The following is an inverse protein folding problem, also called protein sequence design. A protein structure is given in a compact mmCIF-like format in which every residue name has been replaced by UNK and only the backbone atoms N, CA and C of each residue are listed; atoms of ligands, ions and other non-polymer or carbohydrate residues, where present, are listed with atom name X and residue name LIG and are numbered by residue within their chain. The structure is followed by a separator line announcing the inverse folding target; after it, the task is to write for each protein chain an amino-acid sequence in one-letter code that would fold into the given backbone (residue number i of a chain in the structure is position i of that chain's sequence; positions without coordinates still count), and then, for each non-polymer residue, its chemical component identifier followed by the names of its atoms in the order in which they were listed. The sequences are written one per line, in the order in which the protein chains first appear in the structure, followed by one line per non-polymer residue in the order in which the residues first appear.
data_IF_575229942537
#
_entry.id   IF_575229942537
#
_cell.length_a   1.000
_cell.length_b   1.000
_cell.length_c   1.000
_cell.angle_alpha   90.00
_cell.angle_beta   90.00
_cell.angle_gamma   90.00
#
_symmetry.space_group_name_H-M   'P 1'
#
loop_
_entity.id
_entity.type
_entity.pdbx_description
1 polymer ?
#
# COMPACT_ATOMS: atom_id res chain seq x y z
N UNK A 1 49.20 -9.96 1.89
CA UNK A 1 49.35 -11.34 3.16
C UNK A 1 48.32 -10.75 3.89
N UNK A 2 47.12 -10.55 3.69
CA UNK A 2 46.03 -11.39 3.23
C UNK A 2 45.97 -12.77 3.83
N UNK A 3 45.33 -13.44 4.86
CA UNK A 3 44.56 -13.91 5.42
C UNK A 3 43.36 -13.69 6.16
N UNK A 4 41.91 -13.95 5.40
CA UNK A 4 40.87 -13.45 5.68
C UNK A 4 40.41 -15.07 6.00
N UNK A 5 39.79 -15.63 6.96
CA UNK A 5 39.17 -16.64 7.39
C UNK A 5 38.16 -16.49 8.43
N UNK A 6 37.18 -17.06 7.59
CA UNK A 6 36.08 -17.27 8.15
C UNK A 6 35.24 -17.18 9.30
N UNK A 7 33.79 -16.39 9.57
CA UNK A 7 33.00 -16.68 9.96
C UNK A 7 32.01 -17.47 9.80
N UNK A 8 31.86 -18.29 10.45
CA UNK A 8 30.53 -19.57 10.23
C UNK A 8 29.45 -18.35 11.19
N UNK A 9 27.87 -18.55 9.94
CA UNK A 9 27.11 -18.03 10.50
C UNK A 9 26.37 -19.50 10.91
N UNK A 10 25.47 -19.41 12.17
CA UNK A 10 25.45 -20.84 12.59
C UNK A 10 23.48 -20.89 11.93
N UNK A 11 23.42 -21.90 11.21
CA UNK A 11 22.24 -22.49 10.95
C UNK A 11 21.19 -23.19 11.21
N UNK A 12 20.26 -22.86 11.70
CA UNK A 12 19.46 -23.73 12.32
C UNK A 12 18.87 -25.00 11.99
N UNK A 13 19.13 -26.48 12.87
CA UNK A 13 18.56 -27.94 12.72
C UNK A 13 16.84 -27.74 12.57
N UNK A 14 16.81 -28.38 11.97
CA UNK A 14 14.87 -28.50 11.82
C UNK A 14 14.92 -30.10 12.30
N UNK A 15 13.69 -30.36 13.56
CA UNK A 15 13.66 -31.76 14.37
C UNK A 15 13.83 -32.93 13.86
N UNK A 16 13.78 -34.25 14.00
CA UNK A 16 13.74 -35.32 13.59
C UNK A 16 12.17 -36.19 13.83
N UNK A 17 11.64 -36.51 12.85
CA UNK A 17 10.71 -37.52 12.48
C UNK A 17 11.27 -38.57 11.29
N UNK A 18 10.76 -40.45 11.86
CA UNK A 18 10.89 -41.60 10.57
C UNK A 18 10.25 -41.56 9.91
N UNK A 19 10.28 -42.80 9.46
CA UNK A 19 11.08 -43.20 8.62
C UNK A 19 9.74 -44.22 7.09
N UNK A 20 10.04 -44.02 6.35
CA UNK A 20 9.78 -44.96 4.99
C UNK A 20 8.05 -45.26 4.56
N UNK A 21 8.79 -45.20 2.76
CA UNK A 21 7.26 -45.07 2.03
C UNK A 21 7.46 -45.19 0.68
N UNK A 22 8.22 -45.34 0.00
CA UNK A 22 8.29 -45.02 -1.53
C UNK A 22 7.60 -45.05 -2.44
N UNK A 23 8.34 -44.18 -3.29
CA UNK A 23 8.04 -43.64 -5.20
C UNK A 23 7.03 -44.24 -5.80
N UNK A 24 6.35 -43.54 -7.04
CA UNK A 24 6.71 -43.71 -8.29
C UNK A 24 5.76 -42.30 -8.85
N UNK A 25 5.98 -42.01 -9.85
CA UNK A 25 6.35 -42.03 -11.50
C UNK A 25 5.61 -42.83 -12.51
N UNK A 26 5.00 -41.65 -13.34
CA UNK A 26 4.69 -41.70 -14.49
C UNK A 26 2.63 -41.32 -14.29
N UNK A 27 2.60 -40.18 -14.89
CA UNK A 27 2.40 -40.28 -16.81
C UNK A 27 2.11 -38.51 -17.54
N UNK A 28 2.80 -38.50 -18.72
CA UNK A 28 2.86 -37.13 -19.24
C UNK A 28 1.88 -38.07 -20.07
N UNK A 29 0.68 -37.34 -20.71
CA UNK A 29 0.28 -37.44 -22.03
C UNK A 29 -0.97 -36.10 -22.62
N UNK A 30 -1.16 -35.40 -23.44
CA UNK A 30 -2.08 -34.92 -24.32
C UNK A 30 -3.40 -34.91 -24.03
N UNK A 31 -4.00 -33.81 -24.41
CA UNK A 31 -5.76 -33.58 -24.95
C UNK A 31 -5.85 -32.46 -25.57
N UNK A 32 -5.81 -31.64 -27.13
CA UNK A 32 -6.58 -30.89 -27.63
C UNK A 32 -7.97 -30.80 -27.32
N UNK A 33 -9.13 -30.44 -27.59
CA UNK A 33 -10.43 -31.17 -28.11
C UNK A 33 -10.93 -30.00 -29.37
N UNK A 34 -11.61 -31.01 -30.00
CA UNK A 34 -11.68 -31.47 -31.42
C UNK A 34 -12.94 -30.85 -31.16
N UNK A 35 -13.24 -29.83 -32.35
CA UNK A 35 -14.38 -29.58 -32.86
C UNK A 35 -15.40 -31.11 -33.36
N UNK A 36 -16.83 -30.76 -33.44
CA UNK A 36 -17.57 -31.31 -34.41
C UNK A 36 -18.72 -30.48 -35.19
N UNK A 37 -19.22 -30.53 -36.27
CA UNK A 37 -19.80 -30.33 -37.23
C UNK A 37 -21.00 -31.51 -37.64
N UNK A 38 -22.48 -31.00 -37.30
CA UNK A 38 -23.19 -32.14 -38.70
C UNK A 38 -24.77 -31.76 -37.97
N UNK A 39 -25.32 -30.74 -38.77
CA UNK A 39 -26.59 -30.48 -39.12
C UNK A 39 -27.82 -31.18 -38.72
N UNK A 40 -29.23 -31.07 -38.56
CA UNK A 40 -30.66 -30.68 -38.78
C UNK A 40 -31.20 -29.91 -38.17
N UNK A 41 -32.13 -29.26 -38.92
CA UNK A 41 -33.09 -28.45 -38.67
C UNK A 41 -34.78 -29.53 -38.81
N UNK A 42 -35.95 -28.91 -37.91
CA UNK A 42 -37.35 -28.09 -38.42
C UNK A 42 -37.13 -26.88 -37.59
N UNK A 43 -38.54 -25.84 -37.94
CA UNK A 43 -39.37 -25.73 -37.26
C UNK A 43 -39.26 -23.99 -36.90
N UNK A 44 -40.48 -23.97 -37.93
CA UNK A 44 -40.50 -22.28 -37.88
C UNK A 44 -42.11 -22.06 -36.42
N UNK A 45 -42.94 -20.81 -36.34
CA UNK A 45 -42.79 -19.26 -36.94
C UNK A 45 -42.90 -18.45 -36.13
N UNK A 46 -42.76 -17.03 -37.00
CA UNK A 46 -43.69 -15.43 -37.09
C UNK A 46 -43.38 -14.86 -37.99
N UNK A 47 -44.25 -14.21 -38.91
CA UNK A 47 -45.73 -14.20 -38.98
C UNK A 47 -45.78 -12.55 -38.94
N UNK A 48 -45.74 -11.82 -40.50
CA UNK A 48 -46.82 -11.11 -40.54
C UNK A 48 -47.00 -10.62 -42.31
N UNK A 49 -48.16 -10.91 -42.78
CA UNK A 49 -48.32 -10.63 -44.17
C UNK A 49 -48.38 -9.53 -44.84
N UNK A 50 -49.72 -9.20 -45.27
CA UNK A 50 -50.14 -10.00 -46.97
C UNK A 50 -50.18 -9.42 -48.47
N UNK A 51 -50.19 -9.59 -49.29
CA UNK A 51 -50.93 -8.83 -50.58
C UNK A 51 -50.80 -9.73 -51.68
N UNK A 52 -52.17 -10.55 -51.81
CA UNK A 52 -52.84 -10.81 -53.03
C UNK A 52 -52.29 -11.07 -54.50
N UNK A 53 -52.77 -11.87 -55.61
CA UNK A 53 -52.87 -12.96 -56.12
C UNK A 53 -52.81 -12.75 -57.58
N UNK A 54 -52.92 -13.86 -58.55
CA UNK A 54 -53.23 -13.92 -59.39
C UNK A 54 -52.16 -14.23 -61.23
N UNK A 55 -52.21 -14.76 -61.63
CA UNK A 55 -53.01 -16.33 -62.32
C UNK A 55 -51.75 -16.84 -63.66
N UNK A 56 -52.37 -17.89 -64.32
CA UNK A 56 -51.44 -18.57 -64.87
C UNK A 56 -51.57 -18.62 -66.33
N UNK A 57 -50.61 -19.50 -67.10
CA UNK A 57 -50.61 -19.99 -68.35
C UNK A 57 -49.29 -20.21 -69.38
N UNK A 58 -48.89 -21.11 -69.44
CA UNK A 58 -48.21 -21.58 -70.50
C UNK A 58 -49.40 -21.55 -71.80
N UNK A 59 -49.19 -22.83 -72.73
CA UNK A 59 -47.74 -23.52 -73.22
C UNK A 59 -47.45 -23.43 -74.73
N UNK A 60 -46.75 -24.01 -75.36
CA UNK A 60 -46.98 -24.34 -77.04
C UNK A 60 -45.36 -24.58 -77.67
N UNK A 61 -45.02 -25.85 -77.45
CA UNK A 61 -44.44 -25.73 -78.74
C UNK A 61 -44.22 -25.54 -79.59
N UNK A 62 -43.24 -25.79 -80.69
CA UNK A 62 -42.98 -26.77 -82.14
C UNK A 62 -41.92 -26.12 -82.95
N UNK A 63 -40.31 -27.07 -83.02
CA UNK A 63 -39.35 -26.61 -84.14
C UNK A 63 -39.93 -26.78 -85.55
N UNK A 64 -39.80 -26.62 -86.49
CA UNK A 64 -38.70 -27.61 -87.48
C UNK A 64 -37.38 -27.02 -87.99
N UNK A 65 -36.59 -27.76 -88.23
CA UNK A 65 -35.38 -27.66 -88.74
C UNK A 65 -35.25 -27.75 -90.31
N UNK A 66 -34.38 -27.95 -90.92
CA UNK A 66 -33.04 -26.90 -91.14
C UNK A 66 -32.41 -26.34 -92.22
N UNK A 67 -31.26 -25.82 -92.24
CA UNK A 67 -30.32 -25.80 -93.53
C UNK A 67 -28.82 -24.56 -92.54
N UNK A 68 -28.12 -24.61 -93.57
CA UNK A 68 -26.35 -24.93 -93.44
C UNK A 68 -25.72 -23.59 -92.92
N UNK A 69 -24.64 -24.18 -92.26
CA UNK A 69 -23.09 -23.60 -91.96
C UNK A 69 -22.77 -22.59 -92.50
N UNK A 70 -22.02 -21.58 -91.53
CA UNK A 70 -20.89 -20.65 -91.63
C UNK A 70 -19.79 -20.93 -90.61
N UNK A 71 -18.74 -20.38 -90.76
CA UNK A 71 -17.66 -20.92 -90.42
C UNK A 71 -16.81 -20.82 -88.53
N UNK A 72 -15.79 -21.07 -87.93
CA UNK A 72 -15.10 -21.33 -86.90
C UNK A 72 -14.44 -19.72 -86.77
N UNK A 73 -14.02 -19.35 -85.58
CA UNK A 73 -12.70 -18.28 -85.91
C UNK A 73 -11.61 -19.19 -85.17
N UNK A 74 -10.30 -18.51 -85.82
CA UNK A 74 -9.53 -19.04 -84.80
C UNK A 74 -8.82 -19.45 -84.18
N UNK A 75 -7.64 -19.89 -83.34
CA UNK A 75 -7.37 -19.65 -82.20
C UNK A 75 -6.02 -18.12 -81.93
N UNK A 76 -6.30 -18.00 -80.75
CA UNK A 76 -5.56 -16.80 -80.02
C UNK A 76 -4.34 -17.45 -79.69
N UNK A 77 -3.09 -16.57 -79.53
CA UNK A 77 -1.66 -17.07 -78.83
C UNK A 77 -1.54 -16.78 -77.45
N UNK A 78 -0.85 -17.63 -77.16
CA UNK A 78 -0.31 -17.64 -75.68
C UNK A 78 0.22 -16.30 -75.36
N UNK A 79 0.40 -15.75 -74.02
CA UNK A 79 1.13 -14.43 -73.87
C UNK A 79 2.89 -14.90 -73.67
N UNK A 80 3.37 -13.93 -74.70
CA UNK A 80 4.73 -13.82 -74.50
C UNK A 80 5.62 -12.92 -72.94
N UNK A 81 6.59 -13.41 -72.34
CA UNK A 81 7.16 -13.06 -71.71
C UNK A 81 7.53 -11.66 -71.44
N UNK A 82 6.98 -11.01 -70.90
CA UNK A 82 7.35 -9.27 -71.27
C UNK A 82 8.36 -8.83 -70.22
N UNK A 83 9.42 -8.47 -70.53
CA UNK A 83 10.92 -7.95 -70.02
C UNK A 83 10.92 -7.34 -69.05
N UNK A 84 11.28 -7.55 -67.86
CA UNK A 84 11.75 -6.78 -66.33
C UNK A 84 11.68 -5.08 -66.39
N UNK A 85 10.15 -4.48 -66.35
CA UNK A 85 10.34 -3.18 -66.19
C UNK A 85 11.39 -2.63 -65.55
N UNK A 86 11.94 -1.53 -65.78
CA UNK A 86 13.09 -0.45 -65.45
C UNK A 86 12.26 -0.01 -64.24
N UNK A 87 10.64 0.61 -64.39
CA UNK A 87 9.94 1.02 -63.49
C UNK A 87 9.54 0.13 -62.53
N UNK A 88 9.59 -1.48 -62.30
CA UNK A 88 9.13 -2.10 -61.48
C UNK A 88 10.38 -2.07 -60.40
N UNK A 89 11.71 -2.24 -61.50
CA UNK A 89 12.78 -2.07 -60.26
C UNK A 89 13.30 -1.28 -60.08
N UNK A 90 12.73 0.24 -60.46
CA UNK A 90 12.65 1.32 -59.41
C UNK A 90 11.59 1.73 -58.67
N UNK A 91 10.22 1.09 -58.52
CA UNK A 91 9.22 0.95 -57.11
C UNK A 91 10.19 -0.20 -56.45
N UNK A 92 10.51 -0.99 -56.64
CA UNK A 92 10.72 -2.02 -55.36
C UNK A 92 11.96 -1.78 -54.99
N UNK A 93 13.42 -0.62 -55.62
CA UNK A 93 13.89 0.50 -54.93
C UNK A 93 13.30 1.25 -54.05
N UNK A 94 12.82 2.14 -54.46
CA UNK A 94 12.12 2.91 -53.46
C UNK A 94 11.42 2.05 -52.19
N UNK A 95 10.12 1.14 -52.61
CA UNK A 95 10.31 0.45 -51.05
C UNK A 95 11.13 -0.44 -50.72
N UNK A 96 12.39 -0.59 -51.09
CA UNK A 96 12.99 -1.46 -50.64
C UNK A 96 14.21 -0.25 -49.72
N UNK A 97 14.18 0.80 -49.99
CA UNK A 97 14.56 2.17 -49.35
C UNK A 97 14.07 2.75 -48.21
N UNK A 98 12.70 3.28 -48.64
CA UNK A 98 11.75 3.08 -47.51
C UNK A 98 11.81 2.18 -46.51
N UNK A 99 11.59 1.13 -46.74
CA UNK A 99 11.63 -0.18 -45.78
C UNK A 99 13.01 -0.13 -44.96
N UNK A 100 14.33 0.39 -45.34
CA UNK A 100 15.81 0.55 -44.75
C UNK A 100 15.94 1.08 -44.39
N UNK A 101 15.02 2.96 -44.32
CA UNK A 101 14.96 3.97 -43.92
C UNK A 101 13.90 3.67 -42.90
N UNK A 102 13.01 3.14 -42.63
CA UNK A 102 11.94 2.67 -41.94
C UNK A 102 12.57 1.69 -40.75
N UNK A 103 13.33 0.80 -41.16
CA UNK A 103 13.94 -0.55 -39.82
C UNK A 103 15.14 0.87 -39.54
N UNK A 104 16.07 1.74 -40.42
CA UNK A 104 16.43 2.21 -39.37
C UNK A 104 16.37 3.10 -38.17
N UNK A 105 15.38 3.65 -38.97
CA UNK A 105 14.31 4.55 -37.48
C UNK A 105 13.50 3.87 -36.31
N UNK A 106 13.62 2.13 -37.33
CA UNK A 106 13.41 1.15 -36.17
C UNK A 106 14.60 1.03 -34.80
N UNK A 107 15.25 1.06 -35.47
CA UNK A 107 16.67 0.87 -34.90
C UNK A 107 17.48 1.67 -33.86
N UNK A 108 16.61 2.75 -34.26
CA UNK A 108 17.32 3.98 -33.86
C UNK A 108 16.69 4.46 -32.29
N UNK A 109 15.39 4.05 -32.38
CA UNK A 109 14.32 4.92 -31.21
C UNK A 109 13.83 4.04 -29.95
N UNK A 110 14.85 3.36 -29.53
CA UNK A 110 14.35 2.09 -28.29
C UNK A 110 14.21 2.56 -27.50
N UNK A 111 14.97 3.82 -27.07
CA UNK A 111 14.69 4.71 -25.71
C UNK A 111 14.92 6.11 -25.14
N UNK A 112 14.33 6.81 -26.61
CA UNK A 112 14.26 8.33 -26.49
C UNK A 112 12.64 8.51 -25.96
N UNK A 113 12.59 9.77 -25.84
CA UNK A 113 11.12 10.50 -25.30
C UNK A 113 11.01 11.30 -26.87
N UNK A 114 10.04 10.99 -27.51
CA UNK A 114 9.14 11.90 -28.69
C UNK A 114 9.38 13.22 -28.31
N UNK A 115 9.75 14.11 -29.48
CA UNK A 115 10.12 15.30 -29.43
C UNK A 115 8.62 16.09 -29.18
N UNK A 116 8.78 17.47 -28.43
CA UNK A 116 7.45 18.05 -27.90
C UNK A 116 6.71 17.65 -26.97
N UNK A 117 7.31 16.54 -25.65
CA UNK A 117 6.46 15.93 -25.05
C UNK A 117 6.68 16.53 -23.66
N UNK A 118 5.86 17.13 -23.24
CA UNK A 118 5.73 18.19 -22.08
C UNK A 118 4.66 17.34 -21.08
N UNK A 119 5.38 17.74 -19.77
CA UNK A 119 4.69 17.13 -18.06
C UNK A 119 4.97 18.91 -17.54
N UNK A 120 3.54 18.83 -17.05
CA UNK A 120 3.15 19.96 -16.59
C UNK A 120 3.68 21.64 -16.80
N UNK A 121 4.24 21.49 -18.62
CA UNK A 121 4.66 23.02 -18.94
C UNK A 121 6.14 22.57 -18.78
N UNK A 122 6.62 21.35 -18.08
CA UNK A 122 8.24 21.07 -18.61
C UNK A 122 8.47 19.92 -19.55
N UNK A 123 9.43 20.74 -20.85
CA UNK A 123 9.53 19.84 -22.00
C UNK A 123 10.39 18.19 -21.73
N UNK A 124 10.31 17.79 -21.60
CA UNK A 124 11.13 16.35 -21.34
C UNK A 124 11.60 15.65 -22.67
N UNK A 125 11.01 15.91 -23.79
CA UNK A 125 11.12 15.54 -24.96
C UNK A 125 12.12 15.41 -26.08
N UNK A 126 13.03 14.83 -27.04
CA UNK A 126 13.61 15.29 -27.87
C UNK A 126 15.40 14.44 -27.04
N UNK A 127 15.68 13.69 -26.02
CA UNK A 127 16.60 13.22 -25.31
C UNK A 127 16.18 11.68 -25.16
N UNK A 128 17.22 11.17 -24.05
CA UNK A 128 16.90 9.68 -23.58
C UNK A 128 15.63 9.63 -22.40
N UNK A 129 15.73 8.86 -21.71
CA UNK A 129 14.55 8.92 -20.70
C UNK A 129 15.00 9.13 -19.62
N UNK A 130 16.55 8.99 -19.41
CA UNK A 130 17.38 9.69 -18.58
C UNK A 130 16.84 11.05 -18.00
N UNK A 131 17.47 11.55 -19.43
CA UNK A 131 17.47 12.70 -19.67
C UNK A 131 16.42 13.66 -19.40
N UNK A 132 14.65 13.18 -20.04
CA UNK A 132 13.59 13.54 -19.56
C UNK A 132 13.39 13.33 -18.31
N UNK A 133 13.92 12.43 -17.16
CA UNK A 133 13.60 12.59 -15.98
C UNK A 133 14.45 13.19 -15.33
N UNK A 134 15.52 13.74 -15.31
CA UNK A 134 16.59 14.64 -14.80
C UNK A 134 15.89 16.35 -15.05
N UNK A 135 15.37 16.61 -16.26
CA UNK A 135 14.78 17.66 -16.61
C UNK A 135 13.54 17.72 -16.00
N UNK A 136 12.61 16.81 -15.75
CA UNK A 136 11.32 16.34 -15.07
C UNK A 136 11.44 16.99 -13.44
N UNK A 137 12.76 16.10 -12.84
CA UNK A 137 13.15 16.20 -11.57
C UNK A 137 13.61 17.95 -10.99
N UNK A 138 14.62 18.61 -11.70
CA UNK A 138 15.01 19.38 -12.14
C UNK A 138 13.93 20.58 -11.75
N UNK A 139 13.04 20.54 -12.57
CA UNK A 139 11.41 21.30 -12.57
C UNK A 139 10.71 21.09 -11.46
N UNK A 140 10.27 19.94 -11.14
CA UNK A 140 8.97 19.64 -10.04
C UNK A 140 9.65 19.26 -8.83
N UNK A 141 10.72 18.57 -8.69
CA UNK A 141 11.41 17.90 -7.51
C UNK A 141 10.95 18.91 -5.92
N UNK A 142 11.53 20.00 -6.42
CA UNK A 142 11.09 21.36 -5.17
C UNK A 142 9.78 21.67 -5.36
N UNK A 143 8.57 21.88 -5.93
CA UNK A 143 7.46 21.71 -5.72
C UNK A 143 6.57 20.43 -5.02
N UNK A 144 7.38 19.09 -5.41
CA UNK A 144 6.93 17.90 -4.89
C UNK A 144 7.60 17.82 -3.36
N UNK A 145 8.77 18.17 -2.85
CA UNK A 145 9.00 18.37 -2.01
C UNK A 145 8.53 19.52 -0.50
N UNK A 146 7.95 19.99 -1.27
CA UNK A 146 6.81 21.30 -0.60
C UNK A 146 6.39 21.16 0.34
N UNK A 147 6.05 21.33 1.80
CA UNK A 147 4.95 21.07 2.98
C UNK A 147 3.41 21.68 2.43
N UNK A 148 2.70 20.54 2.39
CA UNK A 148 1.16 20.99 2.40
C UNK A 148 0.52 21.61 3.83
N UNK A 149 0.05 22.88 2.89
CA UNK A 149 -0.93 23.48 3.66
C UNK A 149 -2.42 22.74 4.32
N UNK A 150 -2.48 22.36 5.84
CA UNK A 150 -3.82 21.55 6.21
C UNK A 150 -4.14 22.13 7.11
N UNK A 151 -5.33 22.09 7.41
CA UNK A 151 -6.42 23.22 8.02
C UNK A 151 -7.34 21.67 8.43
N UNK A 152 -7.19 22.27 10.19
CA UNK A 152 -8.16 20.99 11.00
C UNK A 152 -8.86 21.31 11.80
N UNK A 153 -9.81 21.78 11.68
CA UNK A 153 -10.96 22.36 12.68
C UNK A 153 -10.48 23.53 12.27
N UNK A 154 -10.22 24.56 11.82
CA UNK A 154 -9.67 26.28 11.70
C UNK A 154 -8.41 26.09 12.00
N UNK A 155 -7.57 25.19 12.40
CA UNK A 155 -6.20 25.52 12.57
C UNK A 155 -5.35 24.81 11.44
N UNK A 156 -4.12 25.79 11.27
CA UNK A 156 -3.13 25.27 9.89
C UNK A 156 -2.16 23.94 10.96
N UNK A 157 -1.65 23.04 9.85
CA UNK A 157 -0.98 22.06 10.18
C UNK A 157 0.21 22.10 8.67
N UNK A 158 1.26 22.20 8.81
CA UNK A 158 1.84 21.25 8.00
C UNK A 158 2.12 19.78 7.66
N UNK A 159 1.51 19.15 6.32
CA UNK A 159 2.15 17.45 6.17
C UNK A 159 3.37 17.58 4.86
N UNK A 160 4.59 16.94 5.55
CA UNK A 160 5.79 16.48 4.82
C UNK A 160 5.46 15.79 3.57
N UNK A 161 5.43 16.02 2.26
CA UNK A 161 4.51 14.44 1.61
C UNK A 161 5.91 13.51 1.77
N UNK A 162 6.81 13.72 1.83
CA UNK A 162 8.08 12.23 1.71
C UNK A 162 7.48 12.00 3.29
N UNK A 163 7.20 11.99 4.34
CA UNK A 163 6.44 11.70 5.88
C UNK A 163 5.43 11.02 5.05
N UNK A 164 4.12 11.39 4.41
CA UNK A 164 2.89 11.47 4.41
C UNK A 164 3.37 9.79 2.85
N UNK A 165 4.16 9.69 2.51
CA UNK A 165 3.94 8.56 1.43
C UNK A 165 3.98 9.13 0.49
N UNK A 166 3.79 10.83 0.04
CA UNK A 166 3.11 11.57 -1.27
C UNK A 166 4.18 11.74 -2.27
N UNK A 167 4.63 11.25 -3.44
CA UNK A 167 5.79 11.84 -4.24
C UNK A 167 5.33 11.88 -6.10
N UNK A 168 6.47 12.47 -6.36
CA UNK A 168 5.91 12.40 -8.40
C UNK A 168 6.99 10.99 -8.62
N UNK A 169 6.54 10.22 -9.31
CA UNK A 169 7.58 9.29 -10.14
C UNK A 169 7.43 9.99 -11.40
N UNK A 170 8.89 10.49 -11.31
CA UNK A 170 9.36 11.07 -12.84
C UNK A 170 9.56 10.02 -13.72
N UNK A 171 10.24 8.87 -13.19
CA UNK A 171 10.87 7.64 -13.85
C UNK A 171 9.32 7.21 -14.17
N UNK A 172 8.52 6.83 -13.77
CA UNK A 172 7.03 5.92 -14.57
C UNK A 172 6.31 7.04 -15.07
N UNK A 173 6.20 8.19 -14.94
CA UNK A 173 6.03 9.55 -15.68
C UNK A 173 6.93 9.10 -17.32
N UNK A 174 8.20 9.91 -17.31
CA UNK A 174 9.34 9.67 -18.43
C UNK A 174 8.64 8.03 -19.40
N UNK A 175 8.67 7.16 -18.59
CA UNK A 175 8.22 5.96 -18.84
C UNK A 175 6.83 5.59 -20.08
N UNK A 176 5.73 6.25 -19.21
CA UNK A 176 4.09 6.58 -19.81
C UNK A 176 4.80 7.02 -21.15
N UNK A 177 5.59 8.42 -21.25
CA UNK A 177 5.46 9.39 -22.20
C UNK A 177 6.21 8.58 -23.19
N UNK A 178 7.14 8.09 -22.97
CA UNK A 178 7.82 7.01 -24.20
C UNK A 178 7.34 6.00 -24.53
N UNK A 179 6.05 5.59 -24.43
CA UNK A 179 5.63 4.27 -24.57
C UNK A 179 4.36 4.30 -25.18
N UNK A 180 3.91 5.39 -25.48
CA UNK A 180 3.02 5.47 -26.07
C UNK A 180 2.76 5.90 -27.60
N UNK A 181 3.07 5.36 -28.82
CA UNK A 181 2.66 5.33 -29.90
C UNK A 181 3.39 4.53 -30.78
N UNK A 182 3.40 3.84 -31.29
CA UNK A 182 3.97 3.04 -31.87
C UNK A 182 2.55 2.79 -33.46
N UNK A 183 2.10 3.75 -33.91
CA UNK A 183 0.50 3.36 -34.47
C UNK A 183 1.36 4.30 -36.30
N UNK A 184 1.10 3.19 -36.81
CA UNK A 184 2.05 3.69 -38.31
C UNK A 184 0.82 5.23 -39.19
N UNK A 185 -0.17 5.53 -38.37
CA UNK A 185 -0.94 6.79 -38.82
C UNK A 185 -0.30 7.90 -38.10
N UNK A 186 0.34 7.43 -36.38
CA UNK A 186 0.47 9.02 -36.28
C UNK A 186 2.07 9.46 -36.46
N UNK A 187 2.51 8.59 -36.88
CA UNK A 187 4.25 8.69 -37.47
C UNK A 187 3.94 9.76 -38.29
N UNK A 188 2.99 10.06 -39.44
CA UNK A 188 3.23 10.83 -40.40
C UNK A 188 3.07 12.37 -39.57
N UNK A 189 1.98 12.31 -38.78
CA UNK A 189 1.65 13.64 -37.77
C UNK A 189 2.90 13.75 -36.96
N UNK A 190 4.09 13.31 -36.18
CA UNK A 190 5.16 13.56 -35.83
C UNK A 190 5.98 14.47 -36.47
N UNK A 191 5.97 13.59 -38.09
CA UNK A 191 7.00 14.64 -38.48
C UNK A 191 6.39 16.03 -38.80
N UNK A 192 5.17 16.71 -38.12
CA UNK A 192 5.31 18.38 -37.98
C UNK A 192 4.59 18.63 -36.95
N UNK A 193 5.35 18.26 -35.86
CA UNK A 193 5.33 18.99 -34.20
C UNK A 193 3.80 18.92 -33.63
N UNK A 194 3.52 17.71 -33.61
CA UNK A 194 2.15 17.75 -32.57
C UNK A 194 2.52 17.65 -31.09
N UNK A 195 2.49 18.81 -30.49
CA UNK A 195 2.97 18.58 -29.03
C UNK A 195 2.01 17.13 -27.88
N UNK A 196 3.02 17.16 -27.30
CA UNK A 196 2.48 16.12 -26.90
C UNK A 196 2.14 16.12 -25.18
N UNK A 197 0.78 16.30 -24.55
CA UNK A 197 0.95 16.97 -22.82
C UNK A 197 1.06 15.23 -22.47
N UNK A 198 1.82 15.03 -21.25
CA UNK A 198 1.69 13.67 -20.82
C UNK A 198 1.31 13.95 -18.79
N UNK A 199 0.63 13.14 -18.20
CA UNK A 199 0.03 13.55 -17.28
C UNK A 199 0.92 12.76 -16.07
N UNK A 200 1.57 13.52 -14.91
CA UNK A 200 2.45 12.76 -14.23
C UNK A 200 1.91 12.13 -13.55
N UNK A 201 2.61 10.95 -12.85
CA UNK A 201 2.46 9.59 -11.88
C UNK A 201 2.58 9.87 -10.50
N UNK A 202 1.65 10.14 -9.80
CA UNK A 202 1.92 10.32 -8.16
C UNK A 202 1.45 9.10 -7.33
N UNK A 203 2.52 8.41 -7.23
CA UNK A 203 2.82 6.97 -6.27
C UNK A 203 2.16 7.46 -4.80
N UNK A 204 1.21 6.72 -3.90
CA UNK A 204 0.88 6.89 -2.48
C UNK A 204 1.08 5.81 -2.20
N UNK A 205 1.52 5.85 -1.43
CA UNK A 205 1.75 4.89 -0.06
C UNK A 205 0.72 5.56 1.42
N UNK A 206 -0.34 4.40 1.19
CA UNK A 206 -1.66 4.83 1.64
C UNK A 206 -1.73 4.28 2.97
N UNK A 207 -0.89 3.76 3.87
CA UNK A 207 -0.48 3.37 5.03
C UNK A 207 0.65 4.51 5.67
N UNK A 208 1.61 4.96 4.88
CA UNK A 208 2.10 6.63 5.80
C UNK A 208 0.86 7.30 5.77
N UNK A 209 0.42 7.87 4.72
CA UNK A 209 -0.57 8.90 4.71
C UNK A 209 -1.74 8.71 6.03
N UNK A 210 -2.10 7.40 6.28
CA UNK A 210 -3.05 7.29 7.02
C UNK A 210 -2.30 7.24 8.74
N UNK A 211 -1.36 6.83 8.39
CA UNK A 211 -0.02 7.08 10.04
C UNK A 211 -0.19 8.46 10.03
N UNK A 212 0.49 9.53 9.39
CA UNK A 212 0.80 10.74 9.22
C UNK A 212 -0.24 11.80 8.96
N UNK A 213 -1.80 11.42 8.96
CA UNK A 213 -2.95 12.01 9.20
C UNK A 213 -3.40 11.55 11.01
N UNK A 214 -2.89 10.43 11.18
CA UNK A 214 -3.27 9.87 12.62
C UNK A 214 -2.45 10.71 13.43
N UNK A 215 -0.87 10.98 13.54
CA UNK A 215 -0.12 11.42 13.65
C UNK A 215 -0.39 12.97 14.38
N UNK A 216 -0.83 13.68 12.61
CA UNK A 216 -1.16 15.16 12.73
C UNK A 216 -2.91 14.95 13.69
N UNK A 217 -3.70 14.81 13.71
CA UNK A 217 -4.65 14.43 14.52
C UNK A 217 -4.62 14.26 15.59
N UNK A 218 -2.96 13.94 16.62
CA UNK A 218 -2.62 14.09 17.75
C UNK A 218 -2.75 15.17 18.78
N UNK A 219 -2.77 16.28 18.02
CA UNK A 219 -2.36 17.90 18.22
C UNK A 219 -3.56 18.73 18.43
N UNK A 220 -4.42 18.26 17.64
CA UNK A 220 -6.15 19.02 17.38
C UNK A 220 -7.12 18.56 18.31
N UNK A 221 -7.84 18.96 19.45
CA UNK A 221 -9.04 18.17 19.27
C UNK A 221 -9.32 17.18 19.85
N UNK A 222 -8.33 16.43 19.70
CA UNK A 222 -8.53 14.67 20.30
C UNK A 222 -9.04 14.57 21.44
N UNK A 223 -9.69 13.40 21.15
CA UNK A 223 -11.13 12.85 22.33
C UNK A 223 -9.60 12.37 23.17
N UNK A 224 -10.23 12.82 24.53
CA UNK A 224 -9.44 11.83 25.55
C UNK A 224 -10.00 10.70 26.20
N UNK A 225 -9.22 9.64 26.22
CA UNK A 225 -9.97 8.58 26.57
C UNK A 225 -9.80 8.77 28.18
N UNK A 226 -10.95 8.42 28.73
CA UNK A 226 -10.97 8.51 30.38
C UNK A 226 -9.76 8.00 31.30
N UNK A 227 -9.43 8.44 32.24
CA UNK A 227 -8.62 7.77 32.98
C UNK A 227 -8.60 7.89 34.55
N UNK A 228 -7.67 7.01 35.18
CA UNK A 228 -7.49 7.33 36.76
C UNK A 228 -5.77 7.31 37.06
N UNK A 229 -6.14 8.97 37.61
CA UNK A 229 -5.05 9.51 38.42
C UNK A 229 -5.06 9.23 39.71
N UNK A 230 -3.48 8.89 40.13
CA UNK A 230 -3.01 8.51 41.26
C UNK A 230 -2.69 9.97 42.33
N UNK A 231 -3.48 10.68 42.47
CA UNK A 231 -3.03 11.70 43.46
C UNK A 231 -2.51 11.42 45.06
N UNK A 232 -1.90 12.46 45.66
CA UNK A 232 -0.86 12.07 47.14
C UNK A 232 -2.21 11.54 48.03
N UNK A 233 -2.38 10.57 48.01
CA UNK A 233 -3.56 9.53 49.11
C UNK A 233 -4.73 9.45 48.38
N UNK A 234 -5.08 9.56 47.29
CA UNK A 234 -6.10 8.93 47.12
C UNK A 234 -6.17 8.72 44.89
N UNK A 235 -6.91 8.07 44.68
CA UNK A 235 -7.39 7.90 43.11
C UNK A 235 -8.61 8.64 42.74
N UNK A 236 -8.28 9.11 41.42
CA UNK A 236 -9.33 10.33 41.02
C UNK A 236 -9.65 9.72 39.48
N UNK A 237 -10.81 9.40 39.56
CA UNK A 237 -11.97 9.21 37.94
C UNK A 237 -11.61 10.33 37.18
N UNK A 238 -11.01 10.38 35.76
CA UNK A 238 -11.01 11.52 34.64
C UNK A 238 -11.98 10.91 33.88
N UNK A 239 -13.26 11.50 33.80
CA UNK A 239 -13.74 10.89 32.65
C UNK A 239 -13.52 11.34 31.59
N UNK A 240 -13.18 10.43 30.07
CA UNK A 240 -13.24 10.80 28.67
C UNK A 240 -13.68 12.20 28.33
N UNK A 241 -13.43 12.60 27.60
CA UNK A 241 -14.09 14.13 26.72
C UNK A 241 -14.11 13.69 25.46
N UNK A 242 -15.28 13.70 24.48
CA UNK A 242 -15.62 13.59 23.10
C UNK A 242 -14.98 14.63 23.01
N UNK A 243 -13.93 14.47 21.27
CA UNK A 243 -13.07 14.98 20.92
C UNK A 243 -13.74 15.29 19.34
N UNK A 244 -12.71 15.41 18.25
CA UNK A 244 -12.43 16.03 16.80
C UNK A 244 -11.66 15.41 16.66
N UNK A 245 -11.34 14.22 15.80
CA UNK A 245 -10.64 13.29 15.00
C UNK A 245 -10.75 13.55 13.51
N UNK A 246 -9.38 13.87 12.71
CA UNK A 246 -9.88 13.93 11.06
C UNK A 246 -10.29 12.55 10.71
N UNK A 247 -11.31 12.64 9.64
CA UNK A 247 -11.89 11.64 9.28
C UNK A 247 -10.40 11.11 7.78
N UNK A 248 -9.69 10.19 8.23
CA UNK A 248 -8.83 9.47 7.77
C UNK A 248 -8.70 9.21 6.51
N UNK A 249 -9.97 8.25 6.16
CA UNK A 249 -10.22 8.03 5.13
C UNK A 249 -10.97 8.72 4.10
N UNK A 250 -11.49 9.85 4.54
CA UNK A 250 -12.51 11.05 3.11
C UNK A 250 -10.96 11.85 3.13
N UNK A 251 -9.72 12.42 4.14
CA UNK A 251 -9.23 13.23 4.05
C UNK A 251 -7.69 12.59 3.57
N UNK A 252 -7.80 11.05 3.18
CA UNK A 252 -6.66 10.61 1.98
C UNK A 252 -6.78 11.48 0.37
N UNK A 253 -8.19 11.26 0.03
CA UNK A 253 -8.58 11.60 -1.41
C UNK A 253 -8.40 13.14 -1.44
N UNK A 254 -8.68 13.95 -0.29
CA UNK A 254 -8.46 15.37 -0.45
C UNK A 254 -6.73 16.18 -0.64
N UNK A 255 -5.88 14.86 0.55
CA UNK A 255 -4.76 15.28 0.42
C UNK A 255 -3.76 15.07 -0.99
N UNK A 256 -4.19 14.03 -1.05
CA UNK A 256 -3.61 13.63 -2.75
C UNK A 256 -4.39 14.98 -3.79
N UNK A 257 -5.23 14.90 -3.91
CA UNK A 257 -5.76 15.89 -4.38
C UNK A 257 -5.12 17.53 -4.63
N UNK A 258 -4.87 17.96 -3.00
CA UNK A 258 -4.18 18.87 -3.19
C UNK A 258 -3.01 18.50 -3.57
N UNK A 259 -1.91 17.65 -2.93
CA UNK A 259 -0.84 17.78 -3.82
C UNK A 259 -0.70 17.58 -5.05
N UNK A 260 -1.11 16.62 -5.65
CA UNK A 260 -1.78 17.11 -7.43
C UNK A 260 -1.18 18.48 -8.11
N UNK A 261 -2.46 18.92 -7.16
CA UNK A 261 -2.93 20.50 -7.70
C UNK A 261 -1.59 21.47 -7.20
N UNK A 262 -0.93 21.48 -5.79
CA UNK A 262 0.08 21.99 -5.53
C UNK A 262 1.33 21.66 -6.62
N UNK A 263 1.77 19.93 -7.39
CA UNK A 263 2.78 20.29 -7.98
C UNK A 263 2.65 20.65 -9.57
N UNK A 264 1.64 20.67 -9.80
CA UNK A 264 0.59 20.96 -10.97
C UNK A 264 1.19 22.73 -10.78
N UNK A 265 0.34 23.06 -9.85
CA UNK A 265 0.06 24.99 -9.93
C UNK A 265 1.44 25.56 -9.57
N UNK A 266 2.27 24.83 -8.59
CA UNK A 266 3.36 25.23 -7.73
C UNK A 266 3.14 25.98 -6.70
N UNK A 267 1.52 26.46 -6.37
CA UNK A 267 1.02 26.97 -5.19
C UNK A 267 0.45 26.22 -4.16
N UNK A 268 1.12 26.44 -2.63
CA UNK A 268 0.59 25.94 -1.80
C UNK A 268 -0.80 26.34 -1.19
N UNK A 269 -2.09 26.01 -1.18
CA UNK A 269 -2.85 26.30 -0.91
C UNK A 269 -3.43 25.37 0.34
N UNK A 270 -4.02 25.89 1.49
CA UNK A 270 -4.23 25.04 2.48
C UNK A 270 -5.74 24.33 2.23
N UNK A 271 -5.48 23.43 2.44
CA UNK A 271 -6.42 22.29 2.11
C UNK A 271 -7.51 22.04 3.80
N UNK A 272 -8.82 22.11 3.86
CA UNK A 272 -9.52 21.85 5.02
C UNK A 272 -10.26 20.44 5.33
N UNK A 273 -9.31 19.46 6.41
CA UNK A 273 -9.48 17.70 6.34
C UNK A 273 -10.96 18.05 6.88
N UNK A 274 -11.76 16.82 6.46
CA UNK A 274 -13.06 16.34 6.96
C UNK A 274 -12.44 15.95 8.44
N UNK A 275 -13.34 16.85 10.00
CA UNK A 275 -13.35 16.19 10.76
C UNK A 275 -14.38 15.38 11.25
N UNK A 276 -14.25 14.38 11.81
CA UNK A 276 -15.88 13.48 12.97
C UNK A 276 -15.55 13.80 14.22
N UNK A 277 -16.51 13.77 15.21
CA UNK A 277 -17.06 13.69 16.40
C UNK A 277 -16.48 12.20 16.48
N UNK A 278 -15.71 12.29 17.94
CA UNK A 278 -15.00 10.88 18.68
C UNK A 278 -15.70 10.54 19.64
N UNK A 279 -15.61 9.48 19.79
CA UNK A 279 -16.29 9.40 21.40
C UNK A 279 -14.83 8.28 22.28
N UNK A 280 -14.57 9.04 23.41
CA UNK A 280 -14.25 8.38 24.28
C UNK A 280 -14.00 6.39 24.33
N UNK A 281 -13.24 5.93 24.13
CA UNK A 281 -13.37 4.71 24.21
C UNK A 281 -13.35 3.64 25.22
N UNK A 282 -12.98 4.47 26.42
CA UNK A 282 -13.09 4.23 27.98
C UNK A 282 -14.47 4.78 28.26
N UNK A 283 -15.28 3.34 28.91
CA UNK A 283 -16.65 4.08 29.14
C UNK A 283 -16.52 4.56 30.95
N UNK A 284 -18.52 5.34 30.93
CA UNK A 284 -17.77 5.13 32.32
C UNK A 284 -18.08 3.95 33.26
N UNK A 285 -18.60 2.82 33.28
CA UNK A 285 -18.60 1.68 33.72
C UNK A 285 -17.13 1.07 33.81
N UNK A 286 -16.15 1.33 32.69
CA UNK A 286 -15.26 0.86 32.80
C UNK A 286 -14.49 1.42 33.74
N UNK A 287 -14.08 3.24 33.98
CA UNK A 287 -13.84 3.73 35.28
C UNK A 287 -14.13 3.26 36.75
N UNK A 288 -15.27 3.25 36.67
CA UNK A 288 -15.75 2.43 37.62
C UNK A 288 -15.74 1.17 38.36
N UNK A 289 -15.05 0.46 37.60
CA UNK A 289 -14.88 -1.34 37.74
C UNK A 289 -13.31 -0.76 38.09
N UNK A 290 -12.36 -0.03 37.03
CA UNK A 290 -11.20 0.38 37.22
C UNK A 290 -11.12 0.82 38.84
N UNK A 291 -11.51 1.95 38.97
CA UNK A 291 -11.24 2.32 40.33
C UNK A 291 -11.42 1.30 41.58
N UNK A 292 -12.66 0.59 41.49
CA UNK A 292 -13.24 -0.47 42.55
C UNK A 292 -11.92 -1.18 42.94
N UNK A 293 -11.61 -1.99 41.69
CA UNK A 293 -11.37 -3.52 41.45
C UNK A 293 -9.72 -3.10 41.57
N UNK A 294 -9.29 -1.89 41.05
CA UNK A 294 -7.39 -1.75 41.11
C UNK A 294 -7.40 -0.29 42.11
N UNK A 295 -8.10 0.98 41.99
CA UNK A 295 -6.87 1.93 41.97
C UNK A 295 -7.25 2.39 43.60
N UNK A 296 -8.48 2.26 44.18
CA UNK A 296 -8.83 2.03 45.63
C UNK A 296 -8.21 1.10 46.28
N UNK A 297 -8.22 0.05 45.91
CA UNK A 297 -7.12 -0.87 46.91
C UNK A 297 -5.68 -0.45 46.85
N UNK A 298 -4.88 -0.16 45.54
CA UNK A 298 -4.07 -0.10 45.57
C UNK A 298 -3.73 1.28 46.15
N UNK A 299 -4.13 2.22 46.51
CA UNK A 299 -3.99 3.44 47.25
C UNK A 299 -4.59 3.61 48.84
N UNK A 300 -5.40 1.96 49.02
CA UNK A 300 -5.74 2.29 50.12
C UNK A 300 -4.97 2.15 51.83
N UNK A 301 -3.40 1.86 51.55
CA UNK A 301 -2.28 1.92 52.43
C UNK A 301 -1.02 1.80 51.98
N UNK A 302 0.07 1.67 52.74
CA UNK A 302 1.48 1.18 52.20
C UNK A 302 1.83 -0.07 51.85
N UNK A 303 2.32 -0.30 50.63
CA UNK A 303 2.89 -2.03 50.63
C UNK A 303 4.15 -1.84 50.87
N UNK A 304 4.23 -3.19 51.00
CA UNK A 304 6.56 -3.42 51.70
C UNK A 304 6.92 -4.52 51.01
N UNK A 305 7.99 -4.29 50.04
CA UNK A 305 8.44 -4.89 49.29
C UNK A 305 9.70 -5.59 50.57
N UNK A 306 10.37 -6.84 50.15
CA UNK A 306 11.40 -6.97 50.80
C UNK A 306 11.97 -8.04 49.90
N UNK A 307 13.18 -8.32 49.93
CA UNK A 307 14.02 -8.68 48.95
C UNK A 307 15.42 -8.73 49.73
N UNK A 308 16.28 -10.09 49.61
CA UNK A 308 17.38 -10.78 49.73
C UNK A 308 18.01 -9.46 51.56
N UNK A 309 16.81 -9.69 52.48
CA UNK A 309 16.79 -9.33 53.82
C UNK A 309 16.64 -7.32 54.08
N UNK A 310 16.55 -7.24 53.09
CA UNK A 310 16.14 -5.76 52.80
C UNK A 310 14.60 -5.18 52.76
N UNK A 311 14.35 -4.37 52.98
CA UNK A 311 12.73 -3.80 52.53
C UNK A 311 12.14 -2.32 52.60
N UNK A 312 11.90 -1.99 51.65
CA UNK A 312 11.19 -0.58 51.24
C UNK A 312 9.23 -0.69 51.40
N UNK A 313 9.50 0.30 51.78
CA UNK A 313 7.51 0.78 51.90
C UNK A 313 7.26 1.79 50.99
N UNK A 314 6.34 1.37 50.29
CA UNK A 314 5.59 2.40 48.97
C UNK A 314 4.44 2.96 49.53
N UNK A 315 4.22 4.21 50.00
CA UNK A 315 2.75 4.90 50.51
C UNK A 315 2.02 5.75 49.60
N UNK A 316 0.75 5.66 49.41
CA UNK A 316 -0.35 6.27 48.67
C UNK A 316 0.27 7.51 48.52
N UNK A 317 0.72 8.53 49.90
CA UNK A 317 0.82 10.00 49.37
C UNK A 317 2.00 10.40 49.04
N UNK A 318 3.05 9.67 48.53
CA UNK A 318 4.44 10.11 47.83
C UNK A 318 4.77 9.35 46.93
N UNK A 319 4.79 8.06 47.16
CA UNK A 319 5.83 6.77 46.67
C UNK A 319 4.83 5.96 45.19
N UNK A 320 3.75 5.74 45.87
CA UNK A 320 2.80 5.12 44.81
C UNK A 320 2.09 6.24 43.64
N UNK A 321 1.31 7.46 43.95
CA UNK A 321 1.63 8.06 42.82
C UNK A 321 2.00 8.41 41.58
N UNK A 322 3.43 8.53 42.19
CA UNK A 322 4.78 8.43 40.99
C UNK A 322 4.92 7.52 40.42
N UNK A 323 4.40 6.41 40.79
CA UNK A 323 4.85 4.77 40.39
C UNK A 323 3.42 4.33 39.21
N UNK A 324 2.43 4.78 39.79
CA UNK A 324 1.06 3.89 39.11
C UNK A 324 0.04 4.76 38.30
N UNK A 325 0.36 4.24 37.26
CA UNK A 325 -0.64 5.22 36.36
C UNK A 325 -1.68 4.08 35.40
N UNK A 326 -2.26 4.50 34.56
CA UNK A 326 -3.67 3.69 33.76
C UNK A 326 -3.64 4.33 32.79
N UNK A 327 -3.07 3.03 31.40
CA UNK A 327 -3.70 3.73 29.84
C UNK A 327 -4.87 2.74 29.63
N UNK A 328 -5.19 3.68 28.61
CA UNK A 328 -6.51 2.86 27.72
C UNK A 328 -6.14 2.02 27.01
N UNK A 329 -6.07 0.66 26.90
CA UNK A 329 -5.73 -0.30 25.66
C UNK A 329 -7.03 -1.28 25.44
N UNK A 330 -7.70 -1.05 24.24
CA UNK A 330 -8.90 -1.56 23.34
C UNK A 330 -9.85 -1.36 24.43
N UNK A 331 -10.13 -0.03 24.75
CA UNK A 331 -11.62 0.17 25.81
C UNK A 331 -11.31 -0.20 27.09
N UNK A 332 -9.78 -0.66 27.34
CA UNK A 332 -10.10 -0.88 28.63
C UNK A 332 -8.93 -0.05 30.05
N UNK A 333 -9.17 -0.11 31.27
CA UNK A 333 -7.99 0.72 32.06
C UNK A 333 -6.57 -0.61 32.18
N UNK A 334 -5.86 -0.56 31.52
CA UNK A 334 -4.92 -1.30 32.19
C UNK A 334 -3.84 -0.38 33.17
N UNK A 335 -3.34 -1.47 34.50
CA UNK A 335 -2.19 -1.06 35.04
C UNK A 335 -0.85 -0.53 34.54
N UNK A 336 -0.13 0.42 34.53
CA UNK A 336 1.31 1.02 34.30
C UNK A 336 1.73 1.46 34.75
N UNK A 337 3.25 0.74 35.59
CA UNK A 337 4.33 1.20 36.33
C UNK A 337 5.27 1.72 35.56
N UNK A 338 5.79 3.05 36.49
CA UNK A 338 6.83 3.84 35.64
C UNK A 338 7.95 3.47 36.30
N UNK A 339 8.74 2.59 35.68
CA UNK A 339 10.19 1.55 35.86
C UNK A 339 11.21 2.75 36.48
N UNK A 340 10.88 4.21 35.54
CA UNK A 340 12.31 5.04 36.56
C UNK A 340 11.99 5.34 37.38
N UNK A 341 10.90 6.24 37.55
CA UNK A 341 9.97 5.93 39.70
C UNK A 341 10.54 5.17 40.16
N UNK A 342 10.01 3.72 40.29
CA UNK A 342 11.24 2.65 41.25
C UNK A 342 12.24 2.67 41.09
N UNK A 343 12.80 2.77 39.93
CA UNK A 343 14.50 2.67 40.03
C UNK A 343 14.83 4.00 41.17
N UNK A 344 14.45 5.29 40.89
CA UNK A 344 14.86 6.39 41.33
C UNK A 344 14.54 6.04 43.03
N UNK A 345 13.00 5.44 43.57
CA UNK A 345 12.27 5.11 44.70
C UNK A 345 13.39 4.16 45.57
N UNK A 346 13.92 3.30 44.52
CA UNK A 346 14.62 2.14 45.52
C UNK A 346 16.35 2.40 45.13
N UNK A 347 16.98 3.17 44.36
CA UNK A 347 18.20 3.35 44.60
C UNK A 347 18.78 3.15 45.84
N UNK A 348 19.83 2.43 45.48
CA UNK A 348 20.60 1.64 46.56
C UNK A 348 19.98 0.86 47.79
N UNK A 349 18.84 0.65 47.50
CA UNK A 349 18.17 -0.53 48.47
C UNK A 349 18.64 -1.91 48.09
N UNK A 350 17.84 -1.84 46.89
CA UNK A 350 18.11 -3.69 46.25
C UNK A 350 19.83 -3.92 45.70
N UNK A 351 20.35 -2.52 46.15
CA UNK A 351 22.06 -3.01 45.42
C UNK A 351 22.85 -4.30 46.12
N UNK A 352 23.23 -4.93 44.89
CA UNK A 352 23.89 -6.52 45.51
C UNK A 352 22.67 -7.58 45.27
N UNK A 353 21.61 -7.62 45.59
CA UNK A 353 20.41 -8.47 45.74
C UNK A 353 20.32 -8.89 44.27
N UNK A 354 20.42 -10.13 44.00
CA UNK A 354 20.51 -11.19 42.60
C UNK A 354 19.42 -12.04 42.95
N UNK A 355 18.40 -11.98 41.81
CA UNK A 355 17.42 -12.91 41.80
C UNK A 355 17.98 -14.02 40.27
N UNK A 356 17.31 -15.52 40.92
CA UNK A 356 17.77 -16.29 39.90
C UNK A 356 16.35 -16.10 38.95
N UNK A 357 16.60 -15.82 37.52
CA UNK A 357 15.28 -15.38 36.79
C UNK A 357 15.04 -16.88 35.59
N UNK A 358 14.15 -16.94 35.25
CA UNK A 358 13.66 -18.36 34.85
C UNK A 358 14.77 -19.15 33.08
N UNK A 359 15.67 -18.11 33.20
CA UNK A 359 16.74 -18.67 32.15
C UNK A 359 17.77 -19.09 32.95
N UNK A 360 17.83 -19.42 34.45
CA UNK A 360 18.73 -20.33 35.46
C UNK A 360 20.18 -19.36 35.64
N UNK A 361 19.83 -18.15 35.42
CA UNK A 361 20.87 -17.29 35.42
C UNK A 361 20.91 -15.79 36.37
N UNK A 362 21.74 -15.52 37.49
CA UNK A 362 21.30 -14.67 38.10
C UNK A 362 21.53 -13.13 37.41
N UNK A 363 20.42 -12.33 37.97
CA UNK A 363 20.49 -11.26 37.06
C UNK A 363 20.27 -10.16 38.73
N UNK A 364 20.81 -8.76 38.56
CA UNK A 364 20.40 -7.91 39.50
C UNK A 364 18.64 -7.81 39.50
N UNK A 365 18.35 -7.29 41.22
CA UNK A 365 16.72 -7.60 41.13
C UNK A 365 16.84 -6.01 40.48
N UNK A 366 15.81 -5.62 39.52
CA UNK A 366 15.62 -4.51 38.38
C UNK A 366 13.68 -3.78 38.71
N UNK A 367 13.97 -2.41 38.58
CA UNK A 367 12.30 -1.93 38.54
C UNK A 367 11.18 -3.26 38.44
N UNK A 368 11.09 -3.41 37.12
CA UNK A 368 10.76 -4.73 36.30
C UNK A 368 10.10 -5.97 37.85
N UNK A 369 10.88 -6.59 37.99
CA UNK A 369 11.17 -7.54 39.36
C UNK A 369 10.22 -6.43 40.71
N UNK A 370 10.57 -5.89 41.00
CA UNK A 370 9.75 -4.80 42.32
C UNK A 370 8.54 -4.74 41.42
N UNK A 371 8.33 -4.06 40.08
CA UNK A 371 6.72 -3.82 39.64
C UNK A 371 5.97 -5.19 39.95
N UNK A 372 6.64 -6.23 38.86
CA UNK A 372 5.72 -7.66 39.21
C UNK A 372 5.29 -7.91 40.89
N UNK A 373 6.21 -7.87 41.59
CA UNK A 373 6.16 -7.82 42.68
C UNK A 373 4.86 -7.22 43.90
N UNK A 374 5.08 -5.64 42.98
CA UNK A 374 4.05 -4.59 43.73
C UNK A 374 2.44 -5.28 43.16
N UNK A 375 2.45 -5.93 41.95
CA UNK A 375 0.96 -6.04 41.59
C UNK A 375 -0.10 -6.54 42.59
N UNK A 376 0.59 -7.75 42.83
CA UNK A 376 0.29 -8.40 43.93
C UNK A 376 -0.29 -8.30 45.41
N UNK A 377 0.76 -7.57 45.64
CA UNK A 377 0.76 -6.70 47.30
C UNK A 377 -0.10 -5.53 47.11
N UNK A 378 -0.19 -4.40 45.79
CA UNK A 378 -1.69 -3.63 46.17
C UNK A 378 -3.07 -4.11 45.67
N UNK A 379 -3.19 -4.85 45.48
CA UNK A 379 -4.84 -5.74 45.54
C UNK A 379 -4.63 -6.12 47.16
N UNK A 380 -3.99 -6.35 47.93
CA UNK A 380 -4.23 -7.11 49.54
C UNK A 380 -4.98 -5.89 49.91
N UNK A 381 -5.91 -6.67 51.07
CA UNK A 381 -6.53 -6.26 51.71
C UNK A 381 -5.76 -5.84 53.56
N UNK A 382 -5.00 -6.67 53.72
CA UNK A 382 -4.66 -6.90 54.76
C UNK A 382 -3.41 -6.40 55.11
N UNK A 383 -2.59 -6.00 56.27
CA UNK A 383 -1.10 -5.90 56.30
C UNK A 383 -0.13 -7.29 55.69
N UNK A 384 -0.57 -8.14 55.89
CA UNK A 384 0.31 -9.17 55.78
C UNK A 384 -0.22 -9.54 53.83
N UNK A 385 -1.10 -9.24 53.62
CA UNK A 385 -1.17 -9.36 52.02
C UNK A 385 -0.46 -7.86 51.30
N UNK A 386 -0.57 -7.08 51.82
CA UNK A 386 0.54 -6.14 51.28
C UNK A 386 1.99 -6.05 51.61
N UNK A 387 2.33 -6.93 52.40
CA UNK A 387 3.72 -7.28 52.21
C UNK A 387 4.01 -8.23 51.40
N UNK A 388 4.82 -8.29 50.12
CA UNK A 388 5.39 -9.12 49.36
C UNK A 388 7.18 -9.33 49.52
N UNK A 389 7.22 -10.92 49.54
CA UNK A 389 8.84 -10.95 49.13
C UNK A 389 9.32 -11.46 48.17
N UNK A 390 10.42 -10.67 47.68
CA UNK A 390 10.68 -11.35 45.94
C UNK A 390 11.69 -12.53 46.32
N UNK A 391 11.06 -13.68 46.00
CA UNK A 391 12.43 -15.31 46.12
C UNK A 391 13.31 -14.89 44.82
N UNK A 392 14.48 -15.10 45.12
CA UNK A 392 16.02 -15.06 44.98
C UNK A 392 16.44 -16.06 44.10
N UNK A 393 15.49 -17.34 43.87
CA UNK A 393 16.09 -19.02 43.89
C UNK A 393 15.24 -19.15 42.73
N UNK A 394 14.48 -18.40 42.27
CA UNK A 394 13.64 -18.77 40.67
C UNK A 394 12.60 -19.66 41.18
N UNK A 395 11.71 -19.62 42.30
CA UNK A 395 10.46 -20.70 41.80
C UNK A 395 9.07 -19.83 41.82
N UNK A 396 9.26 -18.39 41.25
CA UNK A 396 8.62 -16.96 41.93
C UNK A 396 7.97 -16.98 40.32
#
# INVERSE_FOLDING_TARGET
MSDDTAILTPQFAPPPGGPGGNVSGDTLNSGIPVVPGGRNVPGDPMGTGPGGPGGPGGPGSAAPKPAAAAPRPAPKPAPAKKGRSKLVLLGVAVVCLLGVAYGAGLLMNHSDVPKGTTVLGVDIGGGTKEDGVEKLDAALAKRAATPLKLTVDGKETQLAPDKAGLSLDSQATVRAAAGSDYNPVSVIGSLFGGERTVEPVFPVDEEKLGVALQDLAGGSGTVRDGTIKFEPGKAVAVPGKAGKAIDVNKSMGSVRDAYRAQVETGSARAVELPVVTREPTVTQAELDRAMKEFAEPAMSGLITIRAGGKEIPFGPAKSLPQILSMKAVDGKLVDVYDKEAIDRLCAGVFDGVMITKGDGKKHQLSADDVAFAMKGALMGKTPAERTVTIDLDGNG
#
